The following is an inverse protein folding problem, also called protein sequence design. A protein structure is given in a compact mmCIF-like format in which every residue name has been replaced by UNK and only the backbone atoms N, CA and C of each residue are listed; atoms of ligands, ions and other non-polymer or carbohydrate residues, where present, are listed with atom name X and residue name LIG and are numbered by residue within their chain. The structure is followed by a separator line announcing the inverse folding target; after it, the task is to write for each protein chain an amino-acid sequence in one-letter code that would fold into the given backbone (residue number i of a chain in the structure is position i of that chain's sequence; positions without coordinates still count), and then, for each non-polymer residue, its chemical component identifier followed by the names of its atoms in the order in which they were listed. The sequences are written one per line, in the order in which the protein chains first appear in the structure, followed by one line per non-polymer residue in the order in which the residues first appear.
data_IF_360404594925
#
_entry.id   IF_360404594925
#
_cell.length_a   1.000
_cell.length_b   1.000
_cell.length_c   1.000
_cell.angle_alpha   90.00
_cell.angle_beta   90.00
_cell.angle_gamma   90.00
#
_symmetry.space_group_name_H-M   'P 1'
#
loop_
_entity.id
_entity.type
_entity.pdbx_description
1 polymer ?
#
# COMPACT_ATOMS: atom_id res chain seq x y z
N UNK A 1 -20.19 -8.11 8.75
CA UNK A 1 -18.72 -7.86 8.76
C UNK A 1 -19.17 -7.10 7.17
N UNK A 2 -18.73 -5.80 7.25
CA UNK A 2 -19.19 -4.93 5.98
C UNK A 2 -17.94 -4.96 5.27
N UNK A 3 -18.38 -5.56 3.65
CA UNK A 3 -17.36 -5.33 2.49
C UNK A 3 -16.75 -4.32 2.53
N UNK A 4 -15.72 -4.40 2.21
CA UNK A 4 -15.13 -3.00 1.67
C UNK A 4 -15.09 -2.77 0.76
N UNK A 5 -15.72 -1.78 -0.14
CA UNK A 5 -15.68 -1.49 -1.57
C UNK A 5 -14.25 -1.03 -1.94
N UNK A 6 -13.74 -1.01 -2.80
CA UNK A 6 -12.60 -0.48 -3.40
C UNK A 6 -12.54 1.17 -3.23
N UNK A 7 -13.39 2.05 -3.55
CA UNK A 7 -13.58 3.08 -2.96
C UNK A 7 -12.81 3.23 -1.96
N UNK A 8 -13.10 2.75 -0.74
CA UNK A 8 -12.53 2.63 0.71
C UNK A 8 -11.25 2.38 1.05
N UNK A 9 -11.30 1.45 0.02
CA UNK A 9 -9.72 0.79 -0.23
C UNK A 9 -8.45 1.60 -0.70
N UNK A 10 -9.18 2.39 -1.95
CA UNK A 10 -8.49 3.20 -2.46
C UNK A 10 -8.61 4.81 -1.50
N UNK A 11 -9.01 4.89 -0.91
CA UNK A 11 -9.38 6.29 0.00
C UNK A 11 -8.33 5.91 1.00
N UNK A 12 -8.26 4.90 1.90
CA UNK A 12 -7.54 4.25 2.69
C UNK A 12 -6.44 4.77 2.67
N UNK A 13 -5.89 3.71 1.69
CA UNK A 13 -4.32 3.78 1.23
C UNK A 13 -4.13 5.24 0.56
N UNK A 14 -4.81 6.30 0.18
CA UNK A 14 -4.36 7.21 -0.60
C UNK A 14 -3.93 8.14 0.95
N UNK A 15 -4.63 8.09 2.34
CA UNK A 15 -4.69 8.75 3.38
C UNK A 15 -3.43 8.23 4.01
N UNK A 16 -3.16 6.55 4.22
CA UNK A 16 -2.03 6.44 4.66
C UNK A 16 -0.49 7.08 3.61
N UNK A 17 -0.74 6.90 2.65
CA UNK A 17 -0.01 7.41 1.70
C UNK A 17 0.88 9.11 1.92
N UNK A 18 -0.23 9.64 1.90
CA UNK A 18 -0.29 11.09 2.44
C UNK A 18 0.44 11.14 3.59
N UNK A 19 -0.43 10.41 4.48
CA UNK A 19 0.55 10.86 5.94
C UNK A 19 1.70 10.44 5.80
N UNK A 20 2.54 9.37 5.50
CA UNK A 20 3.76 9.01 5.41
C UNK A 20 4.61 9.96 4.42
N UNK A 21 4.27 9.59 3.51
CA UNK A 21 4.83 11.07 1.95
C UNK A 21 5.07 11.77 2.38
N UNK A 22 3.93 12.81 2.54
CA UNK A 22 3.80 14.38 2.82
C UNK A 22 4.13 14.95 2.04
N UNK A 23 5.32 15.89 2.12
CA UNK A 23 6.07 16.78 0.83
C UNK A 23 5.99 15.53 -0.60
N UNK A 24 6.12 14.57 -0.23
CA UNK A 24 6.45 13.89 -1.70
C UNK A 24 5.10 13.26 -2.15
N UNK A 25 4.13 13.70 -1.84
CA UNK A 25 2.92 12.73 -1.98
C UNK A 25 2.03 13.62 -3.87
N UNK A 26 2.13 12.20 -4.74
CA UNK A 26 2.09 13.02 -5.88
C UNK A 26 0.41 13.61 -5.81
N UNK A 27 0.46 14.94 -6.53
CA UNK A 27 -1.35 15.42 -6.72
C UNK A 27 -1.90 14.56 -7.39
N UNK A 28 -1.87 13.49 -7.92
CA UNK A 28 -2.38 11.98 -8.42
C UNK A 28 -2.11 10.99 -8.76
N UNK A 29 -2.95 10.08 -8.40
CA UNK A 29 -2.06 8.80 -8.51
C UNK A 29 -2.58 8.10 -9.89
N UNK A 30 -1.52 7.31 -10.62
CA UNK A 30 -2.23 6.40 -12.04
C UNK A 30 -2.19 5.13 -11.33
N UNK A 31 -3.24 4.21 -11.90
CA UNK A 31 -2.50 2.45 -11.41
C UNK A 31 -1.51 2.06 -11.36
N UNK A 32 -0.94 2.66 -12.60
CA UNK A 32 0.62 2.20 -13.03
C UNK A 32 1.46 2.82 -12.13
N UNK A 33 1.44 3.98 -11.66
CA UNK A 33 2.10 4.67 -10.77
C UNK A 33 3.54 3.15 -9.45
N UNK A 34 4.26 3.16 -9.17
CA UNK A 34 5.13 2.53 -8.29
C UNK A 34 5.01 3.71 -7.08
N UNK A 35 4.16 3.21 -5.96
CA UNK A 35 3.55 3.59 -4.58
C UNK A 35 5.44 4.11 -4.22
N UNK A 36 5.62 3.16 -4.04
CA UNK A 36 7.00 3.32 -3.08
C UNK A 36 8.03 4.53 -3.71
N UNK A 37 8.40 4.09 -5.29
CA UNK A 37 8.83 5.33 -6.32
C UNK A 37 8.65 6.48 -5.89
N UNK A 38 7.02 6.50 -6.24
CA UNK A 38 6.64 7.87 -6.30
C UNK A 38 6.66 8.91 -5.02
N UNK A 39 6.34 8.17 -3.65
CA UNK A 39 6.49 8.68 -2.75
C UNK A 39 8.02 8.64 -1.75
N UNK A 40 8.62 7.81 -2.58
CA UNK A 40 10.12 8.02 -1.99
C UNK A 40 10.28 7.22 -0.36
N UNK A 41 9.37 6.43 -0.64
CA UNK A 41 8.91 5.08 0.61
C UNK A 41 9.85 4.39 0.89
N UNK A 42 10.09 3.97 2.00
CA UNK A 42 11.33 3.28 2.78
C UNK A 42 10.77 2.27 3.54
N UNK A 43 11.69 0.92 3.49
CA UNK A 43 11.05 -0.22 4.19
C UNK A 43 10.46 -0.45 5.43
N UNK A 44 10.78 0.88 6.09
CA UNK A 44 10.14 0.98 7.55
C UNK A 44 8.62 1.82 7.16
N UNK A 45 8.96 2.82 6.18
CA UNK A 45 7.33 3.46 5.64
C UNK A 45 6.26 2.66 5.76
N UNK A 46 6.83 1.45 4.14
CA UNK A 46 5.94 0.23 4.01
C UNK A 46 5.41 -0.93 5.44
N UNK A 47 6.48 -0.73 6.88
CA UNK A 47 5.27 -1.20 7.48
C UNK A 47 4.46 -0.51 8.39
N UNK A 48 4.89 0.88 8.35
CA UNK A 48 3.86 1.80 8.70
C UNK A 48 2.68 1.92 8.07
N UNK A 49 2.80 1.99 6.90
CA UNK A 49 1.68 1.76 5.80
C UNK A 49 0.83 0.84 6.27
N UNK A 50 1.41 -0.27 6.02
CA UNK A 50 0.32 -2.03 6.30
C UNK A 50 -0.60 -1.91 7.85
N UNK A 51 0.63 -1.71 8.60
CA UNK A 51 -0.34 -1.37 10.01
C UNK A 51 -1.25 -0.32 10.38
N UNK A 52 -1.69 1.37 9.30
CA UNK A 52 -1.97 1.70 9.31
C UNK A 52 -3.27 1.23 8.76
N UNK A 53 -3.26 0.61 7.59
CA UNK A 53 -3.81 -0.03 6.48
C UNK A 53 -4.64 -1.00 7.20
N UNK A 54 -4.40 -1.75 8.38
CA UNK A 54 -4.66 -3.19 8.69
C UNK A 54 -5.68 -1.97 10.16
N UNK A 55 -5.09 -1.73 10.31
CA UNK A 55 -6.18 -0.73 11.74
C UNK A 55 -7.24 0.13 11.52
N UNK A 56 -7.37 0.47 9.98
CA UNK A 56 -8.25 1.40 9.19
C UNK A 56 -9.33 0.24 8.66
N UNK A 57 -8.73 -0.13 7.84
CA UNK A 57 -9.44 -1.46 7.32
C UNK A 57 -9.91 -2.43 7.86
N UNK A 58 -9.41 -3.56 9.10
CA UNK A 58 -9.76 -4.10 9.84
C UNK A 58 -9.26 -5.60 9.29
N UNK A 59 -8.02 -5.57 8.15
CA UNK A 59 -7.51 -6.59 7.25
C UNK A 59 -6.19 -6.86 8.12
N UNK A 60 -5.66 -8.07 7.52
CA UNK A 60 -4.49 -8.62 8.43
C UNK A 60 -3.98 -8.78 6.70
N UNK A 61 -2.51 -7.62 7.04
CA UNK A 61 -1.46 -7.79 5.78
C UNK A 61 -0.42 -7.99 6.24
N UNK A 62 0.11 -9.30 5.51
CA UNK A 62 1.57 -10.50 6.28
C UNK A 62 2.12 -9.65 6.06
N UNK A 63 3.41 -9.11 6.87
CA UNK A 63 4.72 -8.32 6.28
C UNK A 63 5.60 -8.91 5.19
N UNK A 64 5.35 -10.37 5.10
CA UNK A 64 6.43 -10.85 4.62
C UNK A 64 5.64 -10.94 3.46
N UNK A 65 4.45 -10.67 2.98
CA UNK A 65 4.02 -10.79 1.54
C UNK A 65 3.42 -9.42 1.25
N UNK A 66 3.64 -8.51 2.24
CA UNK A 66 3.63 -6.81 2.27
C UNK A 66 3.69 -6.16 1.11
N UNK A 67 2.83 -5.57 0.13
CA UNK A 67 3.38 -5.28 -1.25
C UNK A 67 3.42 -3.46 -0.97
N UNK A 68 4.20 -3.64 0.38
CA UNK A 68 4.47 -2.29 0.19
C UNK A 68 5.95 -2.05 1.84
N UNK A 69 6.40 -2.95 1.82
CA UNK A 69 7.91 -3.33 2.52
C UNK A 69 9.28 -3.62 1.64
N UNK A 70 10.14 -2.82 1.42
CA UNK A 70 10.97 -2.78 0.22
C UNK A 70 12.07 -3.80 0.60
N UNK A 71 11.29 -4.61 1.21
CA UNK A 71 12.68 -6.13 1.32
C UNK A 71 12.96 -7.11 0.54
N UNK A 72 14.34 -6.60 0.12
CA UNK A 72 15.05 -7.60 -1.17
C UNK A 72 14.85 -9.17 -0.31
N UNK A 73 13.61 -9.83 -1.02
CA UNK A 73 13.63 -11.01 -0.14
C UNK A 73 14.98 -11.72 -1.11
N UNK A 74 15.82 -12.37 -0.72
CA UNK A 74 17.12 -12.06 -1.79
C UNK A 74 17.21 -13.28 -3.05
N UNK A 75 15.65 -13.50 -3.83
CA UNK A 75 15.64 -13.93 -4.92
C UNK A 75 15.40 -12.66 -5.91
N UNK A 76 15.63 -11.74 -5.74
CA UNK A 76 15.82 -10.37 -6.47
C UNK A 76 14.76 -10.50 -7.54
N UNK A 77 13.18 -10.40 -7.20
CA UNK A 77 11.79 -10.54 -7.12
C UNK A 77 11.89 -8.78 -6.98
N UNK A 78 12.16 -8.14 -7.39
CA UNK A 78 11.59 -6.63 -7.01
C UNK A 78 9.80 -6.51 -6.96
N UNK A 79 9.42 -6.33 -5.71
CA UNK A 79 8.54 -6.09 -5.76
C UNK A 79 7.47 -4.98 -6.57
N UNK A 80 7.20 -5.15 -8.10
CA UNK A 80 6.16 -4.37 -8.44
C UNK A 80 5.11 -3.62 -7.80
N UNK A 81 5.12 -2.54 -7.32
CA UNK A 81 4.04 -2.11 -6.39
C UNK A 81 3.14 -1.00 -7.08
N UNK A 82 2.84 -1.03 -8.22
CA UNK A 82 1.95 0.03 -8.85
C UNK A 82 0.38 0.09 -7.58
N UNK A 83 0.04 1.55 -8.21
CA UNK A 83 -1.41 2.23 -6.65
C UNK A 83 -2.27 0.75 -7.30
N UNK A 84 -2.43 0.77 -8.18
CA UNK A 84 -3.50 -0.59 -8.55
C UNK A 84 -3.34 -1.85 -8.34
N UNK A 85 -2.02 -2.44 -8.30
CA UNK A 85 -2.02 -3.76 -7.76
C UNK A 85 -2.05 -4.15 -6.26
N UNK A 86 -1.62 -2.59 -5.41
CA UNK A 86 -1.81 -3.23 -3.70
C UNK A 86 -3.43 -2.62 -3.85
N UNK A 87 -4.29 -1.91 -4.29
CA UNK A 87 -5.69 -1.56 -4.37
C UNK A 87 -6.36 -3.34 -4.78
N UNK A 88 -5.90 -3.67 -5.37
CA UNK A 88 -6.48 -5.01 -5.86
C UNK A 88 -6.11 -6.02 -5.04
N UNK A 89 -4.53 -6.19 -4.40
CA UNK A 89 -4.68 -7.30 -2.94
C UNK A 89 -5.46 -6.58 -2.28
N UNK A 90 -5.56 -5.23 -1.57
CA UNK A 90 -6.01 -5.40 -0.41
C UNK A 90 -7.98 -5.21 -0.44
N UNK A 91 -8.26 -5.41 -1.51
CA UNK A 91 -9.60 -5.33 -2.43
C UNK A 91 -9.99 -7.38 -2.02
N UNK A 92 -9.15 -8.01 -2.31
CA UNK A 92 -9.15 -9.62 -2.33
C UNK A 92 -8.85 -9.71 -0.73
N UNK A 93 -7.92 -9.24 -0.30
CA UNK A 93 -7.96 -9.79 1.22
C UNK A 93 -9.40 -9.21 2.02
N UNK A 94 -10.14 -8.03 1.67
CA UNK A 94 -11.38 -7.49 2.27
C UNK A 94 -12.39 -8.12 1.54
N UNK A 95 -12.47 -9.10 0.72
CA UNK A 95 -13.62 -9.71 0.09
C UNK A 95 -14.56 -10.84 1.04
#
# INVERSE_FOLDING_TARGET
MSRLSRPQIELALQECLKHIARDTYPSEWKPSDNVIRSCGLDSQHGIELACDLESRLGIEIPLKENPLVLDDDGEGRKRARTFGEVVEYLTALAS
#
